data_IF_969142808532
#
_entry.id   IF_969142808532
#
_cell.length_a   1.000
_cell.length_b   1.000
_cell.length_c   1.000
_cell.angle_alpha   90.00
_cell.angle_beta   90.00
_cell.angle_gamma   90.00
#
_symmetry.space_group_name_H-M   'P 1'
#
loop_
_entity.id
_entity.type
_entity.pdbx_description
1 polymer ?
#
# COMPACT_ATOMS: atom_id res chain seq x y z
N UNK A 1 -45.24 17.68 68.45
CA UNK A 1 -44.88 17.04 66.98
C UNK A 1 -43.89 17.85 66.40
N UNK A 2 -42.94 16.08 66.37
CA UNK A 2 -41.48 16.38 65.95
C UNK A 2 -41.38 16.72 64.26
N UNK A 3 -40.74 17.51 63.31
CA UNK A 3 -40.65 17.13 62.07
C UNK A 3 -39.02 17.14 61.84
N UNK A 4 -39.00 15.96 61.47
CA UNK A 4 -37.23 15.45 61.39
C UNK A 4 -37.40 15.71 59.74
N UNK A 5 -36.23 16.81 59.90
CA UNK A 5 -35.09 17.04 58.60
C UNK A 5 -34.28 16.42 58.38
N UNK A 6 -34.84 15.46 56.55
CA UNK A 6 -34.28 14.60 55.85
C UNK A 6 -32.84 15.55 55.11
N UNK A 7 -31.30 15.73 55.28
CA UNK A 7 -30.78 16.20 54.84
C UNK A 7 -30.50 14.75 53.51
N UNK A 8 -30.50 15.67 52.11
CA UNK A 8 -30.12 14.96 50.94
C UNK A 8 -28.58 15.42 50.88
N UNK A 9 -27.82 14.80 51.39
CA UNK A 9 -26.31 14.35 50.14
C UNK A 9 -26.40 14.41 48.65
N UNK A 10 -26.33 15.46 48.46
CA UNK A 10 -25.94 15.60 46.64
C UNK A 10 -24.12 14.97 46.53
N UNK A 11 -23.55 13.74 46.92
CA UNK A 11 -22.55 13.31 46.14
C UNK A 11 -22.71 13.36 44.58
N UNK A 12 -21.76 14.23 44.20
CA UNK A 12 -21.35 14.97 42.81
C UNK A 12 -20.19 14.00 43.13
N UNK A 13 -20.38 13.06 41.86
CA UNK A 13 -19.37 11.90 41.41
C UNK A 13 -19.06 12.60 40.47
N UNK A 14 -17.85 13.48 40.49
CA UNK A 14 -17.03 13.84 39.65
C UNK A 14 -16.45 12.80 38.79
N UNK A 15 -16.90 12.58 37.21
CA UNK A 15 -16.47 11.47 36.44
C UNK A 15 -15.59 12.56 35.70
N UNK A 16 -14.08 12.29 36.01
CA UNK A 16 -12.90 12.42 35.64
C UNK A 16 -13.32 11.31 34.16
N UNK A 17 -13.83 11.82 33.09
CA UNK A 17 -13.63 10.85 32.33
C UNK A 17 -11.54 11.27 31.80
N UNK A 18 -11.30 10.06 32.06
CA UNK A 18 -9.64 9.97 31.42
C UNK A 18 -10.01 9.19 30.00
N UNK A 19 -10.21 10.35 29.11
CA UNK A 19 -9.70 9.98 27.69
C UNK A 19 -8.47 9.33 28.08
N UNK A 20 -8.19 7.74 27.96
CA UNK A 20 -6.80 6.96 28.22
C UNK A 20 -7.44 7.14 26.49
N UNK A 21 -6.31 7.93 25.63
CA UNK A 21 -5.98 7.48 24.14
C UNK A 21 -5.36 6.11 24.58
N UNK A 22 -5.75 4.79 24.23
CA UNK A 22 -4.90 3.07 24.34
C UNK A 22 -4.37 3.63 23.29
N UNK A 23 -3.07 4.33 23.32
CA UNK A 23 -1.84 4.01 22.42
C UNK A 23 -1.64 2.37 22.08
N UNK A 24 -1.96 1.91 21.01
CA UNK A 24 -2.09 0.72 20.78
C UNK A 24 -1.10 0.76 20.79
N UNK A 25 -0.24 -0.26 21.19
CA UNK A 25 1.21 -0.78 21.19
C UNK A 25 1.62 -0.83 19.98
N UNK A 26 2.21 0.15 19.18
CA UNK A 26 2.36 0.03 17.41
C UNK A 26 3.72 -1.38 17.60
N UNK A 27 4.00 -2.27 17.92
CA UNK A 27 4.64 -3.14 17.57
C UNK A 27 4.32 -3.74 16.41
N UNK A 28 4.79 -2.79 15.16
CA UNK A 28 4.97 -2.98 13.92
C UNK A 28 5.70 -4.19 13.74
N UNK A 29 4.96 -5.89 14.16
CA UNK A 29 5.94 -7.34 13.88
C UNK A 29 5.66 -8.03 13.00
N UNK A 30 5.28 -6.77 11.64
CA UNK A 30 5.10 -7.01 10.57
C UNK A 30 5.86 -6.98 9.64
N UNK A 31 6.96 -6.66 9.72
CA UNK A 31 8.05 -5.95 9.52
C UNK A 31 9.29 -7.10 10.09
N UNK A 32 10.01 -6.91 8.65
CA UNK A 32 11.08 -8.27 9.28
C UNK A 32 12.11 -7.47 10.52
N UNK A 33 12.91 -8.12 11.73
CA UNK A 33 13.09 -7.78 12.74
C UNK A 33 14.83 -7.72 12.53
N UNK A 34 14.82 -6.49 11.40
CA UNK A 34 16.18 -5.41 11.05
C UNK A 34 16.99 -6.07 9.61
N UNK A 35 18.00 -5.67 9.52
CA UNK A 35 18.74 -6.01 8.46
C UNK A 35 19.06 -7.50 8.26
N UNK A 36 19.32 -8.16 9.19
CA UNK A 36 20.16 -9.36 9.20
C UNK A 36 18.88 -10.08 8.52
N UNK A 37 18.05 -10.27 8.74
CA UNK A 37 16.30 -11.08 9.00
C UNK A 37 16.68 -11.11 7.38
N UNK A 38 16.50 -9.32 6.77
CA UNK A 38 16.36 -9.07 5.10
C UNK A 38 17.24 -9.96 4.69
N UNK A 39 18.69 -9.70 4.93
CA UNK A 39 19.51 -10.10 4.29
C UNK A 39 19.27 -11.61 3.87
N UNK A 40 18.67 -12.63 5.41
CA UNK A 40 18.67 -13.99 5.37
C UNK A 40 17.52 -14.43 4.46
N UNK A 41 16.65 -13.40 3.74
CA UNK A 41 15.69 -13.41 3.03
C UNK A 41 16.11 -13.22 1.75
N UNK A 42 16.89 -12.22 1.16
CA UNK A 42 17.63 -12.46 0.16
C UNK A 42 18.19 -13.83 -0.48
N UNK A 43 19.09 -13.66 0.10
CA UNK A 43 20.14 -15.40 0.27
C UNK A 43 19.09 -16.63 -0.15
N UNK A 44 17.86 -16.41 0.41
CA UNK A 44 16.87 -17.58 0.60
C UNK A 44 16.13 -17.83 -0.88
N UNK A 45 16.35 -16.51 -1.27
CA UNK A 45 15.35 -16.21 -2.33
C UNK A 45 15.88 -15.67 -4.04
N UNK A 46 17.34 -15.63 -4.14
CA UNK A 46 17.95 -14.78 -4.47
C UNK A 46 18.05 -15.77 -5.87
N UNK A 47 18.46 -17.07 -6.17
CA UNK A 47 18.03 -17.73 -6.86
C UNK A 47 16.54 -17.92 -7.84
N UNK A 48 15.60 -17.65 -7.29
CA UNK A 48 14.00 -17.82 -7.36
C UNK A 48 14.30 -16.35 -8.55
N UNK A 49 14.50 -15.13 -7.98
CA UNK A 49 14.84 -13.96 -8.59
C UNK A 49 15.49 -13.79 -9.46
N UNK A 50 16.96 -14.50 -9.99
CA UNK A 50 17.86 -15.05 -11.21
C UNK A 50 16.86 -15.90 -11.91
N UNK A 51 16.41 -16.72 -12.00
CA UNK A 51 15.81 -17.69 -12.65
C UNK A 51 14.00 -16.86 -12.97
N UNK A 52 13.47 -15.79 -12.41
CA UNK A 52 12.18 -15.46 -12.51
C UNK A 52 12.39 -15.18 -14.21
N UNK A 53 11.76 -15.61 -15.12
CA UNK A 53 10.90 -15.49 -16.07
C UNK A 53 10.06 -14.53 -16.33
N UNK A 54 10.35 -13.24 -15.08
CA UNK A 54 9.40 -12.37 -15.63
C UNK A 54 10.15 -11.12 -15.84
N UNK A 55 9.74 -10.03 -16.95
CA UNK A 55 10.54 -8.74 -17.19
C UNK A 55 11.00 -8.55 -16.03
N UNK A 56 10.17 -8.27 -15.09
CA UNK A 56 10.86 -7.67 -14.28
C UNK A 56 11.02 -8.74 -12.60
N UNK A 57 11.98 -9.24 -12.47
CA UNK A 57 12.39 -9.83 -10.70
C UNK A 57 11.75 -9.56 -9.69
N UNK A 58 10.73 -10.44 -9.82
CA UNK A 58 9.88 -9.93 -8.06
C UNK A 58 9.63 -11.65 -7.66
N UNK A 59 9.62 -11.90 -6.57
CA UNK A 59 9.25 -12.95 -5.74
C UNK A 59 8.08 -12.45 -4.50
N UNK A 60 6.86 -13.15 -4.83
CA UNK A 60 5.51 -12.80 -4.13
C UNK A 60 5.40 -13.99 -3.24
N UNK A 61 4.83 -13.63 -2.15
CA UNK A 61 4.17 -14.20 -1.19
C UNK A 61 2.99 -13.96 -0.58
N UNK A 62 1.93 -14.90 -0.54
CA UNK A 62 0.37 -13.92 0.11
C UNK A 62 0.11 -15.44 0.76
N UNK A 63 -0.83 -14.28 2.08
CA UNK A 63 -1.96 -15.44 2.32
C UNK A 63 -3.24 -14.99 2.68
N UNK A 64 -4.51 -15.54 2.52
CA UNK A 64 -5.85 -14.79 2.59
C UNK A 64 -6.55 -15.71 3.36
N UNK A 65 -7.24 -15.09 4.64
CA UNK A 65 -7.96 -15.89 5.28
C UNK A 65 -9.26 -15.25 5.34
N UNK A 66 -9.95 -15.82 6.32
CA UNK A 66 -11.79 -15.06 6.98
C UNK A 66 -11.07 -13.69 7.71
N UNK A 67 -10.35 -13.95 8.26
CA UNK A 67 -10.04 -12.52 8.96
C UNK A 67 -8.70 -11.33 8.40
N UNK A 68 -7.93 -12.21 7.10
CA UNK A 68 -6.66 -11.00 7.32
C UNK A 68 -6.18 -11.45 5.70
N UNK A 69 -5.62 -10.76 4.89
CA UNK A 69 -4.46 -10.90 4.03
C UNK A 69 -3.71 -10.54 4.25
N UNK A 70 -2.34 -10.95 3.48
CA UNK A 70 -0.98 -10.33 3.76
C UNK A 70 -0.72 -10.56 2.49
N UNK A 71 0.25 -9.69 1.62
CA UNK A 71 1.19 -9.98 0.53
C UNK A 71 2.16 -9.49 1.24
N UNK A 72 3.06 -10.74 0.55
CA UNK A 72 4.83 -9.61 0.87
C UNK A 72 5.16 -9.93 -1.09
N UNK A 73 6.20 -8.79 -1.51
CA UNK A 73 6.56 -8.87 -2.48
C UNK A 73 8.26 -8.40 -2.37
N UNK A 74 9.16 -9.10 -3.03
CA UNK A 74 10.75 -8.77 -2.68
C UNK A 74 11.41 -8.40 -4.32
N UNK A 75 11.78 -7.73 -4.03
CA UNK A 75 13.01 -7.56 -5.53
C UNK A 75 13.97 -7.10 -5.18
N UNK A 76 14.88 -6.47 -6.72
CA UNK A 76 15.91 -5.49 -6.55
C UNK A 76 15.84 -4.59 -6.97
N UNK A 77 16.05 -3.63 -6.83
CA UNK A 77 16.06 -2.00 -7.69
C UNK A 77 17.97 -1.84 -8.70
N UNK A 78 18.21 -1.10 -9.72
CA UNK A 78 19.40 -0.70 -9.89
C UNK A 78 19.48 0.64 -9.67
N UNK A 79 19.83 0.79 -8.43
CA UNK A 79 20.12 2.51 -7.66
C UNK A 79 20.66 2.07 -6.77
N UNK A 80 21.40 3.06 -6.21
CA UNK A 80 22.29 2.74 -4.89
C UNK A 80 21.17 2.79 -3.69
N UNK A 81 21.30 2.50 -2.46
CA UNK A 81 20.64 2.08 -1.21
C UNK A 81 20.74 3.66 -0.98
N UNK A 82 21.58 4.27 -0.59
CA UNK A 82 21.32 6.22 -0.45
C UNK A 82 20.63 7.08 -1.56
N UNK A 83 20.02 6.75 -2.53
CA UNK A 83 19.21 7.04 -3.85
C UNK A 83 18.01 6.15 -3.24
N UNK A 84 17.82 5.25 -3.09
CA UNK A 84 16.44 5.12 -2.29
C UNK A 84 15.40 5.14 -1.16
N UNK A 85 16.79 5.35 -0.19
CA UNK A 85 16.54 5.50 0.77
C UNK A 85 15.98 7.10 0.99
N UNK A 86 16.64 7.99 0.54
CA UNK A 86 16.39 9.79 0.50
C UNK A 86 14.98 9.59 -0.57
N UNK A 87 14.72 8.92 -1.41
CA UNK A 87 13.79 9.38 -2.04
C UNK A 87 12.55 8.43 -1.63
N UNK A 88 12.77 7.36 -0.87
CA UNK A 88 11.52 6.73 -0.03
C UNK A 88 10.95 7.37 1.30
N UNK A 89 11.80 7.80 1.95
CA UNK A 89 12.13 8.32 3.30
C UNK A 89 11.12 9.87 3.39
N UNK A 90 10.42 9.55 2.04
CA UNK A 90 9.80 11.34 2.36
C UNK A 90 8.62 10.99 2.13
N UNK A 91 7.79 11.54 3.15
CA UNK A 91 6.22 11.51 3.42
C UNK A 91 5.59 12.16 2.36
N UNK A 92 6.19 13.20 1.34
CA UNK A 92 5.57 13.80 0.37
C UNK A 92 5.67 13.04 -1.09
N UNK A 93 6.39 12.48 -1.07
CA UNK A 93 6.83 11.85 -1.87
C UNK A 93 5.97 10.39 -2.39
N UNK A 94 5.69 10.06 -1.32
CA UNK A 94 4.71 8.81 -1.15
C UNK A 94 3.00 9.23 -2.37
N UNK A 95 2.79 10.35 -2.03
CA UNK A 95 1.58 10.85 -2.84
C UNK A 95 1.75 10.90 -4.58
N UNK A 96 3.30 11.08 -4.68
CA UNK A 96 3.48 11.42 -6.17
C UNK A 96 3.26 9.76 -6.69
N UNK A 97 4.03 8.65 -5.65
CA UNK A 97 3.82 7.04 -5.95
C UNK A 97 3.03 6.77 -6.36
N UNK A 98 1.98 6.78 -5.47
CA UNK A 98 0.37 6.45 -4.87
C UNK A 98 -0.37 6.60 -5.65
N UNK A 99 -0.15 8.03 -6.31
CA UNK A 99 -1.32 7.81 -7.63
C UNK A 99 -0.86 7.51 -9.06
N UNK A 100 0.07 7.51 -9.17
CA UNK A 100 0.00 6.54 -10.39
C UNK A 100 -1.05 5.01 -10.51
N UNK A 101 -1.33 4.66 -9.28
CA UNK A 101 -2.21 3.20 -9.37
C UNK A 101 -3.51 4.28 -9.73
N UNK A 102 -3.86 2.81 -10.65
CA UNK A 102 -5.06 2.89 -11.54
C UNK A 102 -6.38 3.42 -10.43
N UNK A 103 -6.89 2.82 -9.18
CA UNK A 103 -7.60 3.17 -7.95
C UNK A 103 -7.15 4.44 -7.13
N UNK A 104 -6.39 4.86 -7.57
CA UNK A 104 -6.28 6.27 -6.35
C UNK A 104 -6.64 7.54 -7.27
N UNK A 105 -7.40 8.28 -7.24
CA UNK A 105 -7.84 9.57 -8.19
C UNK A 105 -7.15 10.86 -6.99
N UNK A 106 -6.62 11.09 -6.22
CA UNK A 106 -5.78 11.41 -5.21
C UNK A 106 -5.20 10.86 -4.49
N UNK A 107 -3.88 11.98 -4.23
CA UNK A 107 -3.39 12.06 -2.63
C UNK A 107 -2.96 12.96 -1.97
N UNK A 108 -2.88 13.52 -1.15
CA UNK A 108 -2.88 14.56 -0.27
C UNK A 108 -1.90 14.19 1.14
N UNK A 109 -0.96 15.25 1.56
CA UNK A 109 -0.16 14.89 2.33
C UNK A 109 -0.23 16.18 3.90
N UNK A 110 -0.29 15.55 4.68
CA UNK A 110 -0.35 16.98 5.59
C UNK A 110 0.86 16.79 7.29
N UNK A 111 1.33 17.29 7.91
CA UNK A 111 1.88 17.13 9.08
C UNK A 111 0.92 17.71 10.35
N UNK A 112 0.29 16.92 11.08
CA UNK A 112 -0.24 16.93 12.21
C UNK A 112 0.61 16.54 13.41
N UNK A 113 0.76 17.37 14.00
CA UNK A 113 1.43 16.87 16.08
C UNK A 113 2.33 16.36 15.86
N UNK A 114 3.69 16.67 14.40
CA UNK A 114 4.82 15.90 14.60
C UNK A 114 4.47 14.48 13.28
N UNK A 115 3.07 14.01 13.11
CA UNK A 115 3.68 12.89 12.52
C UNK A 115 2.67 13.19 10.72
N UNK A 116 3.13 12.36 9.88
CA UNK A 116 2.36 12.94 8.63
C UNK A 116 1.46 11.70 8.71
N UNK A 117 0.37 12.57 7.48
CA UNK A 117 -1.08 12.06 7.20
C UNK A 117 -1.03 11.95 5.95
N UNK A 118 -0.73 10.92 5.55
CA UNK A 118 -1.45 10.81 3.83
C UNK A 118 -2.93 10.22 3.66
N UNK A 119 -3.62 11.31 3.00
CA UNK A 119 -5.09 10.58 2.34
C UNK A 119 -4.94 10.10 0.81
N UNK A 120 -5.28 9.12 1.04
CA UNK A 120 -5.00 8.08 -0.69
C UNK A 120 -6.98 8.17 -0.42
N UNK A 121 -7.41 9.23 -2.30
CA UNK A 121 -8.81 8.63 -2.20
C UNK A 121 -9.23 7.70 -2.99
N UNK A 122 -9.65 6.56 -2.58
CA UNK A 122 -9.19 5.19 -3.24
C UNK A 122 -11.16 4.85 -4.20
N UNK A 123 -10.79 5.00 -5.27
CA UNK A 123 -12.34 4.45 -5.88
C UNK A 123 -12.81 2.73 -6.30
N UNK A 124 -13.46 2.38 -6.31
CA UNK A 124 -14.01 1.15 -6.63
C UNK A 124 -13.36 0.47 -7.93
N UNK A 125 -13.61 1.17 -9.21
CA UNK A 125 -13.67 1.36 -10.35
C UNK A 125 -12.89 2.84 -11.08
N UNK A 126 -11.82 2.22 -11.93
CA UNK A 126 -11.37 3.41 -12.62
C UNK A 126 -11.63 4.50 -13.26
N UNK A 127 -13.29 4.05 -13.39
CA UNK A 127 -14.14 5.30 -14.12
C UNK A 127 -14.87 6.28 -12.72
N UNK A 128 -14.62 5.75 -11.75
CA UNK A 128 -15.78 6.27 -11.01
C UNK A 128 -14.75 7.74 -10.67
N UNK A 129 -15.56 8.48 -10.33
CA UNK A 129 -15.01 10.03 -10.19
C UNK A 129 -14.68 10.31 -8.78
N UNK A 130 -13.60 11.20 -8.29
CA UNK A 130 -13.10 11.39 -7.32
C UNK A 130 -14.66 11.94 -6.45
N UNK A 131 -15.60 12.14 -6.19
CA UNK A 131 -16.24 12.34 -5.34
C UNK A 131 -17.09 11.27 -4.69
N UNK A 132 -16.75 9.98 -5.40
CA UNK A 132 -17.43 8.74 -4.88
C UNK A 132 -16.13 8.08 -4.35
N UNK A 133 -14.84 8.24 -4.70
CA UNK A 133 -13.49 8.10 -3.64
C UNK A 133 -14.07 7.87 -2.54
N UNK A 134 -13.78 6.66 -1.62
CA UNK A 134 -13.69 6.44 -0.22
C UNK A 134 -12.46 7.39 0.17
N UNK A 135 -11.55 7.95 1.24
CA UNK A 135 -10.91 8.49 1.31
C UNK A 135 -10.13 7.57 2.87
N UNK A 136 -8.56 7.41 2.49
CA UNK A 136 -7.95 6.42 3.42
C UNK A 136 -7.35 7.47 3.77
N UNK A 137 -7.02 7.64 5.45
CA UNK A 137 -5.64 8.15 6.21
C UNK A 137 -4.60 7.09 6.59
N UNK A 138 -3.51 7.07 5.77
CA UNK A 138 -2.13 6.87 6.56
C UNK A 138 -1.73 7.28 7.25
N UNK A 139 -1.11 6.87 8.67
CA UNK A 139 0.07 7.52 9.41
C UNK A 139 1.26 7.24 8.72
N UNK A 140 2.12 7.92 8.21
CA UNK A 140 3.58 7.56 8.07
C UNK A 140 4.31 7.32 8.53
N UNK A 141 5.16 6.88 9.08
CA UNK A 141 6.34 6.35 9.89
C UNK A 141 7.30 5.84 9.35
N UNK A 142 8.77 7.15 10.27
CA UNK A 142 10.00 6.29 9.36
C UNK A 142 10.04 5.01 10.81
N UNK A 143 10.17 3.64 10.34
CA UNK A 143 10.49 2.41 11.68
C UNK A 143 11.72 2.06 11.77
N UNK A 144 12.58 2.37 10.86
CA UNK A 144 14.26 2.45 11.33
C UNK A 144 14.91 2.70 9.98
N UNK A 145 15.94 3.25 10.39
CA UNK A 145 16.81 4.17 9.49
C UNK A 145 17.87 4.20 10.33
N UNK A 146 19.40 3.31 9.78
CA UNK A 146 20.33 2.99 10.08
C UNK A 146 21.18 2.81 8.98
N UNK A 147 22.36 2.99 8.39
CA UNK A 147 23.23 2.46 8.16
C UNK A 147 23.66 1.29 7.61
N UNK A 148 22.59 0.98 6.28
CA UNK A 148 22.33 -0.24 5.21
C UNK A 148 21.30 -0.82 5.41
N UNK A 149 20.50 -0.17 6.28
CA UNK A 149 19.17 -0.66 6.54
C UNK A 149 18.22 0.75 6.96
N UNK A 150 16.85 0.66 6.05
CA UNK A 150 15.56 1.44 5.99
C UNK A 150 14.86 0.87 5.91
N UNK A 151 13.27 1.32 6.85
CA UNK A 151 11.93 0.83 6.91
C UNK A 151 11.13 1.76 7.14
N UNK A 152 9.89 1.90 6.45
CA UNK A 152 8.82 2.68 6.89
C UNK A 152 7.65 1.87 7.20
N UNK A 153 6.22 2.52 7.45
CA UNK A 153 5.07 2.44 7.31
C UNK A 153 4.02 3.32 7.11
N UNK A 154 3.36 2.33 6.78
CA UNK A 154 1.98 3.73 6.16
C UNK A 154 1.08 2.89 6.41
N UNK A 155 -0.15 3.45 7.77
CA UNK A 155 -0.91 2.73 8.51
C UNK A 155 -2.16 3.18 8.68
N UNK A 156 -3.22 3.02 8.10
CA UNK A 156 -4.90 3.47 8.25
C UNK A 156 -5.51 2.62 9.30
N UNK A 157 -6.40 2.74 9.83
CA UNK A 157 -7.17 2.00 10.87
C UNK A 157 -8.55 1.41 10.32
N UNK A 158 -8.75 1.94 9.10
CA UNK A 158 -10.31 1.67 8.57
C UNK A 158 -9.58 1.85 7.14
N UNK A 159 -11.02 1.07 6.41
CA UNK A 159 -10.65 0.82 4.91
C UNK A 159 -12.32 0.53 4.49
N UNK A 160 -12.24 0.37 3.18
CA UNK A 160 -13.48 0.22 2.47
C UNK A 160 -13.79 -1.67 2.63
N UNK A 161 -15.18 -1.40 2.23
CA UNK A 161 -16.16 -2.95 2.57
C UNK A 161 -15.69 -3.53 4.18
N UNK A 162 -15.67 -2.41 5.36
CA UNK A 162 -15.18 -2.55 6.70
C UNK A 162 -14.18 -3.68 7.01
N UNK A 163 -13.19 -3.17 5.69
CA UNK A 163 -11.57 -3.35 6.09
C UNK A 163 -10.82 -2.75 7.57
N UNK A 164 -10.38 -3.19 8.00
CA UNK A 164 -9.36 -2.70 8.92
C UNK A 164 -7.85 -3.10 8.90
N UNK A 165 -7.56 -2.28 9.68
CA UNK A 165 -5.90 -2.54 9.83
C UNK A 165 -4.92 -2.77 8.78
N UNK A 166 -4.83 -1.73 7.87
CA UNK A 166 -4.38 -1.53 6.72
C UNK A 166 -2.95 -0.98 7.20
N UNK A 167 -2.33 -1.61 6.62
CA UNK A 167 -0.47 -1.46 6.67
C UNK A 167 0.42 -1.61 5.70
N UNK A 168 1.12 -0.82 4.78
CA UNK A 168 2.09 -0.78 4.03
C UNK A 168 3.78 -0.70 4.68
N UNK A 169 4.02 -1.64 4.64
CA UNK A 169 5.77 -1.85 5.45
C UNK A 169 6.41 -1.92 3.97
N UNK A 170 7.10 -0.70 3.91
CA UNK A 170 8.37 -0.83 3.03
C UNK A 170 10.16 -1.46 3.39
N UNK A 171 10.92 -2.17 3.32
CA UNK A 171 12.06 -2.09 3.97
C UNK A 171 13.40 -2.40 2.69
N UNK A 172 14.24 -2.05 2.94
CA UNK A 172 15.75 -2.07 1.84
C UNK A 172 17.45 -2.03 2.80
N UNK A 173 17.73 -2.67 1.98
CA UNK A 173 19.27 -3.21 2.20
C UNK A 173 19.89 -2.97 1.07
N UNK A 174 21.10 -2.28 1.09
CA UNK A 174 22.24 -2.62 -0.04
C UNK A 174 22.38 -3.37 -0.89
N UNK A 175 22.74 -4.09 -2.18
CA UNK A 175 23.50 -5.60 -2.45
C UNK A 175 24.68 -4.44 -3.08
N UNK A 176 25.74 -5.81 -3.50
CA UNK A 176 26.72 -5.28 -4.55
C UNK A 176 26.21 -4.76 -5.37
N UNK A 177 27.03 -3.51 -5.79
CA UNK A 177 27.04 -2.74 -7.07
C UNK A 177 26.08 -2.60 -7.55
N UNK A 178 25.46 -0.84 -6.98
CA UNK A 178 24.47 -0.09 -7.37
C UNK A 178 23.09 -0.86 -7.24
N UNK A 179 23.03 -1.81 -6.37
CA UNK A 179 22.04 -2.24 -6.28
C UNK A 179 21.17 -2.41 -4.44
N UNK A 180 19.99 -1.93 -4.86
CA UNK A 180 18.96 -2.09 -3.49
C UNK A 180 18.12 -3.67 -3.75
N UNK A 181 18.40 -4.21 -2.41
CA UNK A 181 17.12 -5.22 -2.41
C UNK A 181 16.24 -4.38 -1.50
N UNK A 182 14.68 -4.65 -2.07
CA UNK A 182 13.60 -3.88 -1.29
C UNK A 182 12.50 -5.18 -0.99
N UNK A 183 11.93 -4.97 -0.25
CA UNK A 183 10.58 -5.78 0.79
C UNK A 183 9.14 -4.99 0.57
N UNK A 184 8.21 -5.46 -0.25
CA UNK A 184 7.04 -4.11 0.04
C UNK A 184 5.90 -5.27 1.14
N UNK A 185 5.74 -4.97 1.84
CA UNK A 185 4.40 -5.93 2.53
C UNK A 185 2.85 -4.69 2.77
N UNK A 186 2.31 -5.87 1.81
CA UNK A 186 0.92 -4.95 2.66
C UNK A 186 -0.41 -6.14 3.32
N UNK A 187 -0.72 -4.89 4.57
CA UNK A 187 -2.15 -6.47 5.13
C UNK A 187 -3.24 -5.74 5.29
N UNK A 188 -3.91 -6.54 5.77
CA UNK A 188 -4.74 -5.58 6.38
C UNK A 188 -6.14 -7.12 6.92
N UNK A 189 -6.76 -6.33 8.02
CA UNK A 189 -7.69 -7.90 8.50
C UNK A 189 -9.60 -7.15 7.87
N UNK A 190 -10.04 -8.26 8.22
CA UNK A 190 -11.67 -8.22 8.22
C UNK A 190 -12.15 -8.81 9.19
N UNK A 191 -13.82 -7.69 8.83
CA UNK A 191 -14.70 -8.60 10.10
C UNK A 191 -15.21 -9.69 8.84
N UNK A 192 -16.20 -10.73 9.94
CA UNK A 192 -16.39 -11.55 8.77
C UNK A 192 -17.64 -10.73 7.69
N UNK A 193 -18.25 -10.10 8.17
CA UNK A 193 -19.00 -9.21 7.10
C UNK A 193 -18.23 -8.98 6.47
N UNK A 194 -17.11 -7.99 6.41
CA UNK A 194 -16.36 -7.88 5.23
C UNK A 194 -15.70 -8.64 4.68
N UNK A 195 -15.37 -9.62 5.04
CA UNK A 195 -14.96 -10.85 4.09
C UNK A 195 -15.58 -11.35 3.10
N UNK A 196 -17.24 -11.75 3.89
CA UNK A 196 -18.03 -12.38 2.88
C UNK A 196 -18.00 -11.11 1.94
N UNK A 197 -18.66 -10.13 2.20
CA UNK A 197 -18.82 -8.83 1.16
C UNK A 197 -17.47 -8.64 -0.07
N UNK A 198 -16.06 -8.66 0.31
CA UNK A 198 -15.08 -8.85 -0.42
C UNK A 198 -15.10 -9.96 -1.27
N UNK A 199 -15.05 -11.38 -0.22
CA UNK A 199 -15.39 -12.76 -1.72
C UNK A 199 -16.82 -12.71 -2.43
N UNK A 200 -17.56 -12.01 -1.91
CA UNK A 200 -18.47 -11.81 -2.93
C UNK A 200 -18.63 -11.13 -4.17
N UNK A 201 -18.30 -9.79 -3.51
CA UNK A 201 -17.75 -8.77 -4.89
C UNK A 201 -17.01 -9.30 -5.78
N UNK A 202 -15.55 -9.95 -5.19
CA UNK A 202 -14.35 -10.79 -6.35
C UNK A 202 -14.96 -11.43 -7.11
N UNK A 203 -15.77 -12.53 -6.62
CA UNK A 203 -16.66 -13.55 -7.40
C UNK A 203 -17.42 -13.19 -7.68
N UNK A 204 -18.25 -12.41 -8.01
CA UNK A 204 -19.22 -11.95 -9.01
C UNK A 204 -18.85 -11.22 -9.87
N UNK A 205 -18.04 -10.16 -9.56
CA UNK A 205 -17.44 -8.84 -10.29
C UNK A 205 -15.99 -8.93 -11.06
N UNK A 206 -15.18 -10.69 -10.18
CA UNK A 206 -13.80 -10.02 -10.73
C UNK A 206 -13.21 -10.50 -11.58
N UNK A 207 -14.12 -10.11 -12.74
CA UNK A 207 -13.84 -10.80 -14.17
C UNK A 207 -13.01 -11.98 -14.53
N UNK A 208 -12.28 -13.19 -13.44
CA UNK A 208 -11.70 -14.07 -13.63
C UNK A 208 -10.41 -13.33 -13.59
N UNK A 209 -10.08 -12.26 -12.58
CA UNK A 209 -8.94 -11.92 -12.09
C UNK A 209 -8.29 -12.75 -10.83
N UNK A 210 -6.97 -13.21 -12.16
CA UNK A 210 -6.14 -13.93 -11.63
C UNK A 210 -4.60 -13.20 -10.61
N UNK A 211 -4.04 -14.42 -9.66
CA UNK A 211 -3.16 -13.18 -9.19
C UNK A 211 -1.77 -14.00 -9.94
N UNK A 212 -0.82 -14.13 -9.06
CA UNK A 212 1.01 -14.42 -9.26
C UNK A 212 1.15 -15.66 -8.69
N UNK A 213 0.26 -16.35 -7.69
CA UNK A 213 0.83 -17.59 -6.81
C UNK A 213 0.60 -18.59 -7.54
N UNK A 214 1.30 -19.61 -8.01
CA UNK A 214 1.34 -20.75 -8.91
C UNK A 214 0.37 -21.52 -7.79
N UNK A 215 -0.99 -22.35 -8.11
CA UNK A 215 -1.67 -23.72 -6.95
C UNK A 215 -1.62 -24.43 -7.73
N UNK A 216 -0.77 -24.81 -9.19
CA UNK A 216 -0.94 -26.25 -9.55
C UNK A 216 -0.66 -26.22 -10.80
N UNK A 217 -0.72 -27.23 -12.28
CA UNK A 217 -0.75 -26.90 -13.63
C UNK A 217 -2.06 -27.58 -14.22
N UNK A 218 -2.48 -27.30 -14.85
CA UNK A 218 -3.93 -28.05 -15.82
C UNK A 218 -3.49 -29.33 -16.30
N UNK A 219 -3.76 -29.87 -17.01
CA UNK A 219 -3.70 -30.85 -17.99
C UNK A 219 -2.70 -31.10 -18.80
N UNK A 220 -2.75 -29.88 -19.52
CA UNK A 220 -1.50 -29.63 -20.65
C UNK A 220 -0.09 -28.89 -19.89
N UNK A 221 -0.03 -29.31 -18.34
CA UNK A 221 1.09 -28.80 -17.71
C UNK A 221 1.44 -27.66 -17.75
N UNK A 222 0.20 -26.10 -17.90
CA UNK A 222 0.11 -25.11 -17.98
C UNK A 222 0.09 -24.43 -16.42
N UNK A 223 0.45 -23.28 -15.95
CA UNK A 223 0.48 -22.83 -14.48
C UNK A 223 -0.88 -22.08 -14.83
N UNK A 224 -1.68 -23.08 -13.50
CA UNK A 224 -2.20 -22.88 -13.06
C UNK A 224 -2.33 -21.35 -11.68
N UNK A 225 -2.99 -20.14 -12.04
CA UNK A 225 -3.02 -19.26 -10.85
C UNK A 225 -3.97 -19.00 -9.63
N UNK A 226 -3.44 -18.43 -8.85
CA UNK A 226 -4.69 -18.34 -7.80
C UNK A 226 -5.59 -17.36 -8.07
N UNK A 227 -6.92 -17.64 -8.11
CA UNK A 227 -8.66 -16.64 -8.36
C UNK A 227 -8.35 -15.72 -7.43
N UNK A 228 -10.02 -15.37 -7.28
CA UNK A 228 -10.68 -14.64 -6.09
C UNK A 228 -10.21 -13.47 -5.74
N UNK A 229 -10.33 -13.53 -4.62
CA UNK A 229 -10.07 -12.62 -3.34
C UNK A 229 -8.45 -12.75 -2.92
N UNK A 230 -8.17 -13.45 -3.16
CA UNK A 230 -6.29 -13.88 -3.05
C UNK A 230 -5.74 -13.14 -4.58
N UNK A 231 -6.37 -13.71 -5.97
CA UNK A 231 -5.54 -13.13 -6.79
C UNK A 231 -5.74 -11.92 -7.33
N UNK A 232 -6.74 -11.12 -6.41
CA UNK A 232 -7.18 -9.22 -6.59
C UNK A 232 -6.28 -8.63 -5.38
N UNK A 233 -5.89 -9.08 -4.34
CA UNK A 233 -5.18 -8.69 -3.76
C UNK A 233 -3.46 -8.89 -3.91
N UNK A 234 -3.16 -10.09 -4.43
CA UNK A 234 -1.63 -9.97 -5.05
C UNK A 234 -1.79 -8.88 -5.89
N UNK A 235 -2.54 -8.61 -7.36
CA UNK A 235 -2.50 -7.94 -8.20
C UNK A 235 -2.26 -6.73 -7.71
N UNK A 236 -3.55 -6.18 -6.30
CA UNK A 236 -3.60 -4.57 -6.23
C UNK A 236 -1.95 -4.50 -5.59
N UNK A 237 -1.32 -5.28 -4.65
CA UNK A 237 -0.38 -5.02 -3.98
C UNK A 237 0.90 -4.79 -5.06
N UNK A 238 0.38 -5.70 -6.43
CA UNK A 238 1.99 -5.82 -7.09
C UNK A 238 1.74 -4.11 -8.02
N UNK A 239 0.86 -3.99 -8.42
CA UNK A 239 0.20 -2.55 -8.82
C UNK A 239 1.25 -1.29 -7.82
N UNK A 240 1.01 -1.24 -6.43
CA UNK A 240 1.70 -0.31 -5.64
C UNK A 240 3.31 -0.90 -6.04
N UNK A 241 3.63 -1.73 -6.10
CA UNK A 241 5.33 -2.04 -6.35
C UNK A 241 5.92 -1.60 -7.32
N UNK A 242 4.97 -1.50 -8.40
CA UNK A 242 5.15 -0.84 -9.83
C UNK A 242 5.12 0.64 -9.85
N UNK A 243 4.07 1.07 -8.92
CA UNK A 243 4.64 2.56 -9.16
C UNK A 243 5.53 3.05 -8.26
N UNK A 244 6.39 2.12 -7.21
CA UNK A 244 7.64 2.51 -6.73
C UNK A 244 8.69 2.86 -8.06
N UNK A 245 8.53 1.28 -8.50
CA UNK A 245 9.36 1.34 -9.98
C UNK A 245 9.78 2.21 -10.85
N UNK A 246 8.48 2.80 -11.07
CA UNK A 246 8.27 4.09 -12.28
C UNK A 246 8.36 5.62 -11.31
N UNK A 247 8.79 5.44 -10.12
CA UNK A 247 8.93 6.64 -9.49
C UNK A 247 9.90 6.49 -9.74
N UNK A 248 10.94 5.70 -9.07
CA UNK A 248 12.26 5.83 -8.92
C UNK A 248 12.82 6.25 -10.71
N UNK A 249 12.34 5.10 -11.69
CA UNK A 249 13.11 4.88 -12.84
C UNK A 249 12.62 6.70 -13.57
N UNK A 250 12.45 7.59 -12.99
CA UNK A 250 11.48 9.26 -13.34
C UNK A 250 12.41 9.95 -12.67
N UNK A 251 13.77 9.95 -12.13
CA UNK A 251 14.84 10.15 -11.13
C UNK A 251 15.66 11.50 -11.92
N UNK A 252 16.04 10.57 -12.85
CA UNK A 252 17.11 11.08 -13.83
C UNK A 252 17.21 11.88 -14.74
N UNK A 253 15.41 12.13 -15.07
CA UNK A 253 14.74 13.30 -15.69
C UNK A 253 14.53 14.11 -15.38
N UNK A 254 14.67 15.63 -16.28
CA UNK A 254 13.63 16.69 -15.66
C UNK A 254 12.18 16.73 -14.91
N UNK A 255 12.19 17.44 -13.66
CA UNK A 255 10.97 17.18 -12.92
C UNK A 255 9.91 17.67 -13.85
N UNK A 256 9.59 18.79 -14.54
CA UNK A 256 8.60 18.88 -15.52
C UNK A 256 8.17 17.61 -16.11
N UNK A 257 8.88 16.92 -16.73
CA UNK A 257 8.70 15.96 -17.54
C UNK A 257 8.71 14.55 -16.50
N UNK A 258 8.88 14.57 -15.19
CA UNK A 258 9.18 12.81 -14.46
C UNK A 258 7.18 12.74 -14.33
N UNK A 259 6.04 13.00 -14.63
CA UNK A 259 5.05 12.74 -14.31
C UNK A 259 4.29 11.95 -15.63
N UNK A 260 4.60 12.60 -16.58
CA UNK A 260 4.29 11.42 -17.89
C UNK A 260 5.30 10.27 -18.11
N UNK A 261 6.60 10.62 -17.64
CA UNK A 261 7.49 9.67 -17.58
C UNK A 261 6.94 8.58 -16.51
N UNK A 262 6.49 8.77 -15.60
CA UNK A 262 6.27 7.83 -14.69
C UNK A 262 4.70 6.96 -15.00
N UNK A 263 3.71 7.85 -15.78
CA UNK A 263 2.88 7.69 -16.52
C UNK A 263 2.95 6.47 -17.05
N UNK A 264 3.84 6.62 -17.96
CA UNK A 264 4.60 6.08 -19.12
C UNK A 264 5.05 4.82 -19.02
N UNK A 265 5.94 4.78 -17.85
CA UNK A 265 6.70 3.42 -17.27
C UNK A 265 5.82 2.51 -15.98
N UNK A 266 4.77 3.02 -15.66
CA UNK A 266 3.94 2.11 -14.51
C UNK A 266 3.15 1.50 -15.78
N UNK A 267 2.64 1.94 -16.77
CA UNK A 267 1.64 1.74 -17.30
C UNK A 267 2.42 0.41 -18.17
N UNK A 268 3.88 0.56 -18.83
CA UNK A 268 4.21 -0.14 -19.53
C UNK A 268 4.74 -1.35 -18.54
N UNK A 269 5.03 -1.14 -17.46
CA UNK A 269 5.45 -2.14 -16.59
C UNK A 269 4.22 -3.36 -16.22
N UNK A 270 2.99 -2.64 -15.98
CA UNK A 270 2.00 -3.20 -15.88
C UNK A 270 1.54 -4.31 -16.89
N UNK A 271 1.26 -3.52 -17.90
CA UNK A 271 1.41 -3.90 -19.53
C UNK A 271 1.70 -5.32 -20.03
N UNK A 272 2.94 -5.51 -19.18
CA UNK A 272 3.75 -6.75 -19.56
C UNK A 272 3.10 -7.56 -18.97
N UNK A 273 2.00 -7.95 -17.69
CA UNK A 273 1.43 -8.70 -17.18
C UNK A 273 -0.29 -8.88 -17.48
N UNK A 274 -0.39 -8.72 -18.95
CA UNK A 274 -1.82 -8.28 -19.13
C UNK A 274 -2.90 -8.96 -19.11
N UNK A 275 -2.46 -10.65 -18.83
CA UNK A 275 -3.49 -11.38 -17.70
C UNK A 275 -3.73 -11.36 -16.27
N UNK A 276 -3.03 -10.46 -15.34
CA UNK A 276 -3.51 -10.34 -13.90
C UNK A 276 -3.88 -8.70 -13.93
N UNK A 277 -3.29 -7.87 -14.67
CA UNK A 277 -3.11 -6.42 -14.55
C UNK A 277 -3.73 -5.23 -15.09
N UNK A 278 -3.93 -6.10 -16.34
CA UNK A 278 -4.98 -5.41 -17.33
C UNK A 278 -6.19 -4.61 -16.72
N UNK A 279 -6.32 -3.39 -16.75
CA UNK A 279 -7.42 -2.83 -16.70
C UNK A 279 -8.51 -2.02 -17.63
N UNK A 280 -7.11 -1.38 -18.78
CA UNK A 280 -8.08 -0.12 -19.30
C UNK A 280 -6.74 0.41 -20.60
N UNK A 281 -7.09 0.44 -21.25
CA UNK A 281 -6.48 0.87 -22.71
C UNK A 281 -5.52 2.15 -22.02
N UNK A 282 -4.10 2.12 -22.92
CA UNK A 282 -2.92 3.51 -22.41
C UNK A 282 -3.31 4.95 -22.37
N UNK A 283 -4.56 5.38 -23.46
CA UNK A 283 -5.32 6.38 -23.44
C UNK A 283 -5.42 6.89 -22.84
N UNK A 284 -6.60 5.70 -22.37
CA UNK A 284 -7.71 6.10 -21.35
C UNK A 284 -6.91 5.88 -19.63
N UNK A 285 -6.01 5.16 -19.68
CA UNK A 285 -5.05 5.89 -18.10
C UNK A 285 -4.61 7.16 -18.22
N UNK A 286 -3.81 7.30 -19.43
CA UNK A 286 -3.49 8.98 -19.80
C UNK A 286 -4.43 9.85 -19.07
N UNK A 287 -5.17 9.69 -19.66
CA UNK A 287 -6.61 11.06 -19.76
C UNK A 287 -6.93 10.83 -18.60
N UNK A 288 -7.31 9.49 -17.57
CA UNK A 288 -7.60 9.65 -16.18
C UNK A 288 -6.41 10.76 -15.18
N UNK A 289 -5.71 10.00 -15.38
CA UNK A 289 -4.38 10.46 -14.48
C UNK A 289 -3.89 11.81 -14.62
N UNK A 290 -3.93 12.27 -15.77
CA UNK A 290 -3.91 14.13 -16.39
C UNK A 290 -4.81 14.62 -15.47
N UNK A 291 -6.18 14.03 -14.90
CA UNK A 291 -7.49 14.84 -14.28
C UNK A 291 -7.34 14.85 -13.27
N UNK A 292 -6.79 13.67 -12.81
CA UNK A 292 -6.05 13.22 -11.17
C UNK A 292 -5.59 13.85 -10.79
N UNK A 293 -4.07 14.33 -11.25
CA UNK A 293 -3.33 15.03 -11.14
C UNK A 293 -3.81 16.27 -10.66
N UNK A 294 -4.36 17.04 -11.39
CA UNK A 294 -5.08 18.61 -11.35
C UNK A 294 -5.80 18.42 -10.15
N UNK A 295 -6.66 17.15 -10.10
CA UNK A 295 -7.59 16.72 -8.39
C UNK A 295 -7.09 17.05 -7.19
N UNK A 296 -5.52 16.63 -7.80
CA UNK A 296 -4.51 16.17 -6.38
C UNK A 296 -4.46 17.40 -5.72
N UNK A 297 -3.42 18.18 -7.16
CA UNK A 297 -3.13 19.65 -6.97
C UNK A 297 -4.13 20.47 -5.91
N UNK A 298 -5.20 20.68 -6.84
CA UNK A 298 -6.48 21.59 -6.09
C UNK A 298 -7.05 21.03 -4.93
N UNK A 299 -7.04 19.75 -4.54
CA UNK A 299 -6.53 19.16 -2.69
C UNK A 299 -5.59 19.80 -1.80
N UNK A 300 -4.38 19.45 -2.27
CA UNK A 300 -3.59 20.04 -1.42
C UNK A 300 -3.46 20.88 -0.99
N UNK A 301 -3.51 22.67 -2.42
CA UNK A 301 -4.08 23.48 -2.15
C UNK A 301 -4.75 23.93 -0.92
N UNK A 302 -5.65 23.14 -0.94
CA UNK A 302 -7.29 23.71 -0.20
C UNK A 302 -6.34 23.43 1.46
N UNK A 303 -5.76 21.93 1.38
CA UNK A 303 -5.04 21.61 2.90
C UNK A 303 -3.96 22.47 3.02
N UNK A 304 -3.52 23.05 2.37
CA UNK A 304 -2.12 24.26 2.53
C UNK A 304 -1.96 25.17 3.54
N UNK A 305 -3.85 25.83 3.17
CA UNK A 305 -4.37 26.95 3.54
C UNK A 305 -4.95 27.25 4.74
#
# INVERSE_FOLDING_TARGET
>A
MRVTRVLSLFLIISFFLFSQWCEIPYADDSLHKGHESLIDKYHKIEKELEKSSLTIPFYLESSVSKNASQVDIYGTMRYPFDIVENELQLPTHWCDIVSLHSNVRACTSKKVNDTWLLTLYNVKKFKDPLKDAYPMNFEYRIIAQQPGFFAISLAAPEGPFSTKDHRFGLEAIPLDGDRTFIHLRYSCSYSGLGYFLMKSYYSLFGGGRIGFSIIGADNNGNPVYVGGLRGAVEGNVLRYYLTILAYMDSLEIPVEQRFEKRMSQWYDLTARYKRQLFEMEKEAYFTYKKQDQESQRILQEALDK
#
